data_IF_167094539652
#
_entry.id   IF_167094539652
#
_cell.length_a   1.000
_cell.length_b   1.000
_cell.length_c   1.000
_cell.angle_alpha   90.00
_cell.angle_beta   90.00
_cell.angle_gamma   90.00
#
_symmetry.space_group_name_H-M   'P 1'
#
loop_
_entity.id
_entity.type
_entity.pdbx_description
1 polymer ?
#
# COMPACT_ATOMS: atom_id res chain seq x y z
N UNK A 1 14.46 0.93 -8.54
CA UNK A 1 13.63 -0.07 -8.09
C UNK A 1 14.20 -0.04 -6.90
N UNK A 2 15.54 0.15 -5.91
CA UNK A 2 15.68 0.27 -5.12
C UNK A 2 15.53 2.20 -4.45
N UNK A 3 14.89 3.07 -5.23
CA UNK A 3 14.65 4.11 -4.37
C UNK A 3 13.16 4.00 -4.29
N UNK A 4 12.65 3.19 -4.68
CA UNK A 4 11.11 2.96 -4.36
C UNK A 4 10.43 2.02 -3.07
N UNK A 5 11.82 1.00 -3.18
CA UNK A 5 11.86 -0.09 -1.93
C UNK A 5 12.18 0.97 -0.87
N UNK A 6 13.53 1.98 -1.14
CA UNK A 6 13.94 2.71 0.19
C UNK A 6 12.80 3.50 0.28
N UNK A 7 12.36 4.43 -0.20
CA UNK A 7 10.99 5.29 -0.05
C UNK A 7 9.78 4.31 0.55
N UNK A 8 9.36 3.04 0.35
CA UNK A 8 8.54 2.38 1.20
C UNK A 8 8.93 2.45 2.32
N UNK A 9 10.05 1.67 2.46
CA UNK A 9 10.93 1.74 3.89
C UNK A 9 10.64 2.66 4.88
N UNK A 10 10.90 3.57 4.03
CA UNK A 10 10.52 4.72 5.27
C UNK A 10 9.45 5.39 5.47
N UNK A 11 8.66 4.87 4.77
CA UNK A 11 7.30 4.98 5.61
C UNK A 11 6.92 4.28 6.36
N UNK A 12 7.36 3.09 6.32
CA UNK A 12 6.81 2.09 7.15
C UNK A 12 8.17 2.38 8.85
N UNK A 13 8.88 2.76 8.35
CA UNK A 13 10.24 3.37 9.32
C UNK A 13 9.81 4.53 10.36
N UNK A 14 8.76 5.45 9.47
CA UNK A 14 8.01 6.55 10.33
C UNK A 14 6.97 6.26 10.91
N UNK A 15 6.12 4.70 10.58
CA UNK A 15 5.18 4.46 11.63
C UNK A 15 4.18 5.13 11.29
N UNK A 16 3.33 5.72 10.73
CA UNK A 16 1.85 6.20 10.77
C UNK A 16 0.99 5.51 11.45
N UNK A 17 0.21 5.97 11.70
CA UNK A 17 -1.27 5.30 11.92
C UNK A 17 -2.24 5.11 10.29
N UNK A 18 -2.66 3.72 10.60
CA UNK A 18 -3.75 3.63 9.37
C UNK A 18 -5.06 4.08 9.65
N UNK A 19 -5.40 4.95 9.49
CA UNK A 19 -6.92 5.33 9.57
C UNK A 19 -8.11 4.54 8.79
N UNK A 20 -9.22 4.27 9.67
CA UNK A 20 -10.21 3.17 9.11
C UNK A 20 -11.25 4.16 9.24
N UNK A 21 -12.24 4.63 8.02
CA UNK A 21 -12.98 5.70 8.32
C UNK A 21 -14.49 4.81 7.28
N UNK A 22 -15.52 5.25 7.62
CA UNK A 22 -16.60 4.76 6.95
C UNK A 22 -17.20 5.96 6.55
N UNK A 23 -17.74 6.37 5.41
CA UNK A 23 -18.43 7.41 5.05
C UNK A 23 -19.02 7.50 3.71
N UNK A 24 -20.33 8.18 3.62
CA UNK A 24 -21.00 8.08 2.39
C UNK A 24 -20.34 8.16 1.26
N UNK A 25 -20.53 7.77 0.32
CA UNK A 25 -19.81 8.21 -0.84
C UNK A 25 -19.63 9.31 -1.89
N UNK A 26 -20.70 10.22 -1.22
CA UNK A 26 -20.67 11.56 -1.99
C UNK A 26 -19.61 12.60 -0.93
N UNK A 27 -19.74 12.16 -0.02
CA UNK A 27 -18.73 12.82 1.13
C UNK A 27 -17.56 12.68 1.19
N UNK A 28 -17.21 11.21 0.75
CA UNK A 28 -15.64 10.71 0.51
C UNK A 28 -15.03 11.15 -1.11
N UNK A 29 -16.08 10.98 -1.71
CA UNK A 29 -16.00 12.14 -3.38
C UNK A 29 -15.08 13.69 -3.15
N UNK A 30 -16.30 14.28 -2.41
CA UNK A 30 -15.50 15.83 -1.81
C UNK A 30 -14.70 15.62 -1.69
N UNK A 31 -14.36 15.04 -0.21
CA UNK A 31 -13.00 14.88 0.79
C UNK A 31 -11.20 14.74 -0.29
N UNK A 32 -11.63 13.49 -0.94
CA UNK A 32 -10.41 12.40 -0.98
C UNK A 32 -10.58 12.67 -2.81
N UNK A 33 -11.50 13.50 -3.37
CA UNK A 33 -11.95 12.66 -5.49
C UNK A 33 -12.08 11.35 -5.48
N UNK A 34 -11.39 11.42 -6.94
CA UNK A 34 -11.45 9.80 -7.69
C UNK A 34 -10.11 9.50 -7.44
N UNK A 35 -9.15 9.57 -6.98
CA UNK A 35 -8.38 9.04 -6.37
C UNK A 35 -8.59 7.46 -5.57
N UNK A 36 -9.49 8.27 -4.90
CA UNK A 36 -10.02 6.48 -4.28
C UNK A 36 -10.00 5.27 -4.48
N UNK A 37 -9.88 5.40 -5.98
CA UNK A 37 -10.80 4.27 -6.78
C UNK A 37 -9.64 3.53 -7.37
N UNK A 38 -8.06 3.62 -7.18
CA UNK A 38 -7.49 2.53 -7.52
C UNK A 38 -7.40 1.09 -7.64
N UNK A 39 -8.10 1.30 -6.52
CA UNK A 39 -8.77 -0.58 -6.58
C UNK A 39 -10.11 -1.27 -7.19
N UNK A 40 -10.77 -0.11 -7.99
CA UNK A 40 -11.92 0.34 -8.49
C UNK A 40 -13.40 0.38 -7.85
N UNK A 41 -14.23 0.92 -8.28
CA UNK A 41 -14.79 1.42 -7.75
C UNK A 41 -15.88 1.03 -6.97
N UNK A 42 -16.27 1.72 -5.76
CA UNK A 42 -17.43 0.91 -5.02
C UNK A 42 -18.75 0.77 -5.26
N UNK A 43 -19.18 -0.48 -4.85
CA UNK A 43 -20.37 -0.36 -5.06
C UNK A 43 -21.83 -0.31 -4.63
N UNK A 44 -21.72 0.35 -3.28
CA UNK A 44 -21.95 0.13 -2.25
C UNK A 44 -22.20 2.26 -2.20
N UNK A 45 -23.05 2.78 -1.22
CA UNK A 45 -23.11 3.93 -0.98
C UNK A 45 -22.50 4.64 0.10
N UNK A 46 -22.38 3.35 1.16
CA UNK A 46 -20.99 3.67 2.15
C UNK A 46 -19.75 2.92 1.65
N UNK A 47 -18.96 3.68 2.12
CA UNK A 47 -17.47 2.96 1.54
C UNK A 47 -16.37 3.32 3.13
N UNK A 48 -15.75 2.12 2.76
CA UNK A 48 -14.62 2.11 3.57
C UNK A 48 -13.30 2.55 2.92
N UNK A 49 -13.23 3.43 4.08
CA UNK A 49 -11.26 4.14 3.35
C UNK A 49 -10.53 3.55 4.33
N UNK A 50 -9.51 3.69 4.03
CA UNK A 50 -8.29 3.64 4.39
C UNK A 50 -7.44 4.65 4.21
N UNK A 51 -6.93 5.34 5.13
CA UNK A 51 -5.69 6.20 5.09
C UNK A 51 -4.49 5.95 5.81
N UNK A 52 -3.41 6.00 5.41
CA UNK A 52 -1.94 5.86 5.65
C UNK A 52 -1.38 6.92 6.08
N UNK A 53 -1.49 7.65 7.25
CA UNK A 53 -0.98 9.10 7.58
C UNK A 53 -1.49 10.06 6.26
N UNK A 54 -0.46 10.89 5.92
CA UNK A 54 -0.77 11.85 4.76
C UNK A 54 -0.09 11.56 3.35
N UNK A 55 -0.14 10.13 3.24
CA UNK A 55 0.87 9.32 2.36
C UNK A 55 -0.38 9.11 0.99
N UNK A 56 -1.20 7.61 1.34
CA UNK A 56 -2.17 7.39 0.67
C UNK A 56 -3.25 7.42 1.34
N UNK A 57 -4.17 7.16 0.52
CA UNK A 57 -5.89 7.04 0.86
C UNK A 57 -6.76 6.50 -0.01
N UNK A 58 -7.17 5.26 0.26
CA UNK A 58 -8.01 4.33 -0.70
C UNK A 58 -9.21 3.81 -0.04
N UNK A 59 -10.26 3.80 -1.45
CA UNK A 59 -11.52 2.95 -0.50
C UNK A 59 -10.76 1.55 -0.60
N UNK A 60 -10.93 0.51 0.83
CA UNK A 60 -10.61 -0.79 0.47
C UNK A 60 -11.59 -1.24 1.94
N UNK A 61 -11.89 -2.24 1.12
CA UNK A 61 -12.83 -3.34 1.88
C UNK A 61 -11.99 -4.81 2.72
N UNK A 62 -10.70 -4.53 2.58
CA UNK A 62 -9.64 -5.26 3.26
C UNK A 62 -8.94 -5.55 4.31
N UNK A 63 -8.01 -6.39 5.06
CA UNK A 63 -7.96 -6.52 6.23
C UNK A 63 -6.46 -5.43 6.09
N UNK A 64 -6.28 -4.63 7.21
CA UNK A 64 -5.03 -3.83 7.54
C UNK A 64 -4.50 -3.46 8.76
N UNK A 65 -3.16 -3.39 9.18
CA UNK A 65 -2.58 -2.87 10.38
C UNK A 65 -3.10 -2.30 10.64
N UNK A 66 -2.43 -1.74 11.94
CA UNK A 66 -3.24 0.01 12.34
C UNK A 66 -1.96 0.79 12.66
N UNK A 67 -1.12 0.41 11.83
CA UNK A 67 0.38 1.31 11.61
C UNK A 67 1.38 0.28 11.06
N UNK A 68 2.20 1.23 10.10
CA UNK A 68 2.51 0.61 9.04
C UNK A 68 3.78 0.04 9.57
N UNK A 69 4.63 0.01 10.62
CA UNK A 69 5.31 -0.51 11.42
C UNK A 69 5.19 -2.02 11.73
N UNK A 70 4.06 -2.56 11.66
CA UNK A 70 3.33 -3.80 11.24
C UNK A 70 3.73 -4.74 10.36
N UNK A 71 4.28 -3.71 9.48
CA UNK A 71 4.75 -4.49 7.77
C UNK A 71 5.96 -4.65 8.22
N UNK A 72 6.99 -3.93 8.88
CA UNK A 72 7.95 -4.17 8.91
C UNK A 72 9.26 -3.87 8.20
N UNK A 73 9.11 -4.75 6.97
CA UNK A 73 9.84 -4.69 6.01
C UNK A 73 9.10 -5.29 4.30
N UNK A 74 9.77 -4.19 3.54
CA UNK A 74 9.11 -4.59 1.89
C UNK A 74 10.12 -4.95 1.00
N UNK A 75 10.11 -5.71 0.25
CA UNK A 75 11.18 -6.06 -0.76
C UNK A 75 10.24 -5.98 -1.97
N UNK A 76 10.80 -5.69 -2.95
CA UNK A 76 10.87 -5.79 -4.46
C UNK A 76 11.55 -6.76 -5.29
N UNK A 77 11.12 -8.07 -5.11
CA UNK A 77 11.37 -8.75 -5.69
C UNK A 77 11.51 -9.66 -7.39
N UNK A 78 10.65 -8.53 -8.21
CA UNK A 78 11.01 -8.39 -9.53
C UNK A 78 10.00 -7.64 -9.94
N UNK A 79 10.68 -7.08 -10.73
CA UNK A 79 9.93 -6.18 -11.97
C UNK A 79 9.86 -6.51 -13.37
N UNK A 80 8.43 -6.44 -14.19
CA UNK A 80 8.45 -7.39 -15.28
C UNK A 80 7.59 -6.61 -15.79
N UNK A 81 7.92 -6.01 -17.31
CA UNK A 81 6.97 -5.46 -18.38
C UNK A 81 5.97 -6.84 -18.72
N UNK A 82 4.55 -5.86 -18.50
CA UNK A 82 3.75 -6.50 -19.03
C UNK A 82 3.05 -6.21 -20.53
N UNK A 83 2.92 -5.26 -20.62
CA UNK A 83 2.66 -4.22 -21.98
C UNK A 83 3.08 -3.20 -21.80
N UNK A 84 3.15 -2.54 -23.30
CA UNK A 84 3.76 -0.71 -22.97
C UNK A 84 2.81 -0.15 -22.09
N UNK A 85 3.90 0.58 -21.36
CA UNK A 85 3.17 1.42 -20.12
C UNK A 85 2.66 0.84 -19.07
N UNK A 86 2.67 -0.38 -18.81
CA UNK A 86 2.79 -1.05 -17.71
C UNK A 86 3.33 -2.51 -16.88
N UNK A 87 4.14 -2.01 -16.04
CA UNK A 87 5.07 -2.71 -15.23
C UNK A 87 4.24 -3.48 -14.02
N UNK A 88 4.90 -4.41 -13.67
CA UNK A 88 4.34 -5.30 -12.42
C UNK A 88 5.52 -5.57 -11.76
N UNK A 89 5.31 -5.06 -10.53
CA UNK A 89 6.14 -5.53 -9.49
C UNK A 89 5.68 -6.48 -8.60
N UNK A 90 6.28 -7.27 -8.23
CA UNK A 90 6.22 -8.26 -7.42
C UNK A 90 7.24 -8.29 -5.89
N UNK A 91 6.60 -8.27 -4.96
CA UNK A 91 6.69 -7.32 -3.70
C UNK A 91 6.31 -9.18 -2.74
N UNK A 92 7.18 -8.82 -1.68
CA UNK A 92 6.92 -9.43 -0.43
C UNK A 92 6.92 -8.48 0.56
N UNK A 93 6.49 -9.02 1.93
CA UNK A 93 6.42 -8.06 3.25
C UNK A 93 6.76 -8.79 4.63
N UNK A 94 6.98 -8.50 5.63
CA UNK A 94 7.56 -8.86 6.89
C UNK A 94 8.48 -10.22 6.65
N UNK A 95 8.08 -11.30 7.35
CA UNK A 95 9.00 -12.03 7.39
C UNK A 95 10.14 -12.80 6.36
N UNK A 96 8.41 -12.78 5.38
CA UNK A 96 9.26 -13.47 4.16
C UNK A 96 10.40 -12.18 3.55
N UNK A 97 10.59 -10.92 3.67
CA UNK A 97 11.38 -10.00 2.94
C UNK A 97 12.07 -10.17 4.10
N UNK A 98 12.43 -10.26 5.18
CA UNK A 98 13.93 -10.57 6.08
C UNK A 98 14.05 -11.63 5.20
N UNK A 99 14.09 -13.19 5.13
CA UNK A 99 13.83 -14.27 5.22
C UNK A 99 14.87 -14.32 3.27
N UNK A 100 14.09 -13.38 1.92
CA UNK A 100 14.35 -13.45 1.60
C UNK A 100 15.78 -12.52 1.21
N UNK A 101 16.23 -11.47 2.20
CA UNK A 101 16.79 -10.52 1.98
C UNK A 101 18.35 -11.62 2.54
N UNK A 102 18.33 -12.05 3.55
CA UNK A 102 19.51 -12.89 3.76
C UNK A 102 19.86 -14.16 2.83
N UNK A 103 18.81 -14.67 2.15
CA UNK A 103 19.69 -15.36 0.93
C UNK A 103 20.40 -14.77 -0.14
N UNK A 104 19.63 -13.38 -0.13
CA UNK A 104 20.49 -12.98 -1.10
C UNK A 104 21.81 -12.22 -0.93
N UNK A 105 22.29 -12.07 0.35
CA UNK A 105 23.21 -11.95 1.08
C UNK A 105 24.25 -12.82 1.46
N UNK A 106 23.71 -13.93 1.54
CA UNK A 106 24.91 -15.12 1.76
C UNK A 106 25.16 -16.12 0.30
N UNK A 107 24.68 -15.30 -0.88
CA UNK A 107 24.76 -16.04 -2.16
C UNK A 107 25.62 -14.69 -2.74
#
# INVERSE_FOLDING_TARGET
MDKIEDHANDIIANNPVVEKLVLDRAEADMQFGFELYQGGPPKHSQIRIIKIGDHDVQACGGTHHDNTGEVSELRIIRSSQVQDGVERLQIVAGETARSTREFRNAS
#
